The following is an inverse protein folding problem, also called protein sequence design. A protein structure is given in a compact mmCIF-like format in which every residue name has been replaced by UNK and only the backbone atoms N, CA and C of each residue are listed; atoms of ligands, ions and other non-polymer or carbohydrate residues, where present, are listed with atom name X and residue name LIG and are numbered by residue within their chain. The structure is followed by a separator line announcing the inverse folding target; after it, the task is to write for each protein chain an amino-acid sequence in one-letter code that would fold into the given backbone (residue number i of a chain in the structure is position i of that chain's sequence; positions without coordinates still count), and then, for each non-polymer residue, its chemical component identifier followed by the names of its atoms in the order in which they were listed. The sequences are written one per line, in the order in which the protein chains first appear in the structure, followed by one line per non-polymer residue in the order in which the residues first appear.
data_IF_675650059671
#
_entry.id   IF_675650059671
#
_cell.length_a   1.000
_cell.length_b   1.000
_cell.length_c   1.000
_cell.angle_alpha   90.00
_cell.angle_beta   90.00
_cell.angle_gamma   90.00
#
_symmetry.space_group_name_H-M   'P 1'
#
loop_
_entity.id
_entity.type
_entity.pdbx_description
1 polymer ?
#
# COMPACT_ATOMS: atom_id res chain seq x y z
N UNK A 1 -2.12 -0.07 3.02
CA UNK A 1 -1.09 -0.16 1.52
C UNK A 1 -1.26 0.90 0.89
N UNK A 2 -0.18 1.68 0.16
CA UNK A 2 0.43 2.54 -1.01
C UNK A 2 -0.98 3.39 -1.35
N UNK A 3 -1.63 2.85 -1.95
CA UNK A 3 -3.13 3.38 -2.82
C UNK A 3 -3.63 3.50 -1.58
N UNK A 4 -3.86 3.57 -0.37
CA UNK A 4 -4.76 4.44 0.79
C UNK A 4 -4.22 5.41 0.51
N UNK A 5 -3.20 6.19 0.39
CA UNK A 5 -2.52 7.50 0.64
C UNK A 5 -2.68 8.25 -0.40
N UNK A 6 -2.96 7.67 -1.78
CA UNK A 6 -3.82 8.46 -2.83
C UNK A 6 -4.41 9.56 -2.53
N UNK A 7 -4.36 10.42 -2.91
CA UNK A 7 -5.24 11.82 -2.98
C UNK A 7 -5.80 12.01 -4.63
N UNK A 8 -4.90 11.96 -5.70
CA UNK A 8 -4.95 12.30 -6.91
C UNK A 8 -4.46 11.22 -7.92
N UNK A 9 -4.66 11.51 -9.53
CA UNK A 9 -4.24 10.60 -9.95
C UNK A 9 -3.90 11.31 -11.34
N UNK A 10 -3.36 11.27 -12.29
CA UNK A 10 -3.60 11.60 -13.75
C UNK A 10 -3.20 10.18 -14.88
N UNK A 11 -4.19 10.36 -15.73
CA UNK A 11 -4.53 9.01 -15.97
C UNK A 11 -4.95 9.06 -17.52
N UNK A 12 -4.36 8.78 -19.04
CA UNK A 12 -5.14 8.65 -20.27
C UNK A 12 -5.96 7.40 -20.51
N UNK A 13 -7.02 7.90 -20.65
CA UNK A 13 -7.69 7.00 -21.04
C UNK A 13 -8.25 6.26 -22.59
N UNK A 14 -9.02 5.08 -22.60
CA UNK A 14 -8.94 4.49 -24.00
C UNK A 14 -9.10 5.30 -25.16
N UNK A 15 -9.65 6.26 -24.87
CA UNK A 15 -10.03 7.50 -26.00
C UNK A 15 -8.75 8.89 -25.68
N UNK A 16 -8.02 8.42 -25.52
CA UNK A 16 -6.63 8.89 -25.37
C UNK A 16 -6.35 10.36 -24.37
N UNK A 17 -7.85 10.50 -23.65
CA UNK A 17 -8.51 11.57 -23.01
C UNK A 17 -7.38 11.69 -21.48
N UNK A 18 -6.95 12.72 -21.28
CA UNK A 18 -6.20 12.94 -19.78
C UNK A 18 -7.22 13.23 -18.96
N UNK A 19 -7.54 12.50 -18.22
CA UNK A 19 -8.42 12.52 -16.84
C UNK A 19 -6.83 12.94 -15.15
N UNK A 20 -8.01 13.70 -14.42
CA UNK A 20 -7.69 14.01 -12.97
C UNK A 20 -8.66 13.22 -12.13
N UNK A 21 -8.71 12.82 -10.92
CA UNK A 21 -9.63 12.62 -10.01
C UNK A 21 -10.77 13.33 -10.36
N UNK A 22 -11.07 14.16 -10.51
CA UNK A 22 -12.34 15.52 -10.43
C UNK A 22 -12.99 14.46 -11.74
N UNK A 23 -12.38 14.46 -12.72
CA UNK A 23 -12.74 13.92 -14.72
C UNK A 23 -12.61 12.89 -14.74
N UNK A 24 -12.34 11.65 -14.07
CA UNK A 24 -12.33 10.36 -14.09
C UNK A 24 -13.58 9.95 -13.46
N UNK A 25 -13.88 10.78 -12.03
CA UNK A 25 -15.53 9.88 -11.48
C UNK A 25 -14.56 9.12 -10.20
N UNK A 26 -15.51 8.97 -9.01
CA UNK A 26 -15.04 8.41 -8.38
C UNK A 26 -15.05 6.47 -8.26
N UNK A 27 -15.81 6.49 -9.59
CA UNK A 27 -15.69 4.84 -9.61
C UNK A 27 -14.33 4.23 -10.32
N UNK A 28 -13.99 5.34 -11.29
CA UNK A 28 -12.30 4.91 -11.70
C UNK A 28 -11.51 5.31 -11.08
N UNK A 29 -11.50 6.15 -10.23
CA UNK A 29 -10.19 6.69 -8.93
C UNK A 29 -10.36 5.48 -7.88
N UNK A 30 -11.27 4.72 -7.64
CA UNK A 30 -11.51 3.41 -6.87
C UNK A 30 -10.34 2.66 -7.80
N UNK A 31 -11.10 1.79 -8.87
CA UNK A 31 -10.55 0.88 -8.96
C UNK A 31 -8.98 1.09 -9.88
N UNK A 32 -8.49 2.46 -9.85
CA UNK A 32 -6.99 2.23 -10.13
C UNK A 32 -6.04 2.31 -8.51
N UNK A 33 -7.00 2.52 -7.55
CA UNK A 33 -5.94 1.81 -6.01
C UNK A 33 -6.26 1.06 -6.16
N UNK A 34 -6.18 0.31 -6.31
CA UNK A 34 -5.94 -1.43 -5.79
C UNK A 34 -6.31 -2.54 -7.41
N UNK A 35 -6.82 -1.89 -8.21
CA UNK A 35 -7.79 -2.97 -9.27
C UNK A 35 -6.30 -3.87 -10.02
N UNK A 36 -5.13 -3.83 -9.75
CA UNK A 36 -4.02 -3.88 -10.81
C UNK A 36 -4.01 -2.71 -12.01
N UNK A 37 -2.90 -2.89 -12.30
CA UNK A 37 -2.23 -1.88 -13.71
C UNK A 37 -3.29 -2.65 -14.95
N UNK A 38 -3.09 -1.61 -15.85
CA UNK A 38 -3.15 -2.17 -17.21
C UNK A 38 -4.71 -2.57 -17.47
N UNK A 39 -5.84 -2.53 -16.50
CA UNK A 39 -7.25 -2.42 -16.96
C UNK A 39 -7.93 -1.01 -17.43
N UNK A 40 -7.64 0.29 -16.43
CA UNK A 40 -7.88 0.91 -16.51
C UNK A 40 -7.72 2.44 -17.02
N UNK A 41 -6.53 1.97 -18.14
CA UNK A 41 -6.11 3.36 -18.42
C UNK A 41 -4.47 2.71 -18.63
N UNK A 42 -3.65 4.06 -19.14
CA UNK A 42 -2.63 4.50 -18.66
C UNK A 42 -1.84 5.37 -17.27
N UNK A 43 -1.79 5.05 -16.03
CA UNK A 43 -1.66 5.96 -15.81
C UNK A 43 -0.01 6.82 -15.83
N UNK A 44 0.05 8.43 -15.72
CA UNK A 44 0.72 9.34 -15.36
C UNK A 44 1.54 9.23 -14.72
N UNK A 45 0.82 9.90 -13.45
CA UNK A 45 1.48 10.14 -12.09
C UNK A 45 0.00 9.88 -11.05
N UNK A 46 0.76 10.01 -9.80
CA UNK A 46 0.08 9.99 -8.81
C UNK A 46 0.29 11.05 -7.51
N UNK A 47 -0.47 11.52 -6.89
CA UNK A 47 -0.64 12.15 -5.45
C UNK A 47 -0.82 11.89 -4.51
N UNK A 48 0.45 11.63 -3.83
CA UNK A 48 0.20 11.08 -2.37
C UNK A 48 0.55 11.96 -1.33
N UNK A 49 -0.46 11.73 -0.27
CA UNK A 49 -0.60 12.04 1.31
C UNK A 49 0.53 11.24 1.82
N UNK A 50 1.89 12.57 2.05
CA UNK A 50 2.99 11.75 2.90
C UNK A 50 2.70 11.82 4.08
N UNK A 51 3.27 10.45 4.99
CA UNK A 51 2.83 10.34 6.27
C UNK A 51 4.53 11.03 6.90
N UNK A 52 3.77 11.85 8.35
CA UNK A 52 5.27 12.18 9.01
C UNK A 52 6.29 10.73 9.56
N UNK A 53 6.97 10.46 9.76
CA UNK A 53 7.78 9.45 10.41
C UNK A 53 8.72 10.42 11.57
N UNK A 54 9.20 9.42 12.72
CA UNK A 54 10.27 9.71 13.73
C UNK A 54 11.59 10.10 13.09
N UNK A 55 12.10 10.93 12.93
CA UNK A 55 13.29 11.37 12.88
C UNK A 55 14.19 10.14 12.81
N UNK A 56 13.96 9.41 14.07
CA UNK A 56 15.04 8.24 14.50
C UNK A 56 14.35 7.26 14.52
N UNK A 57 14.13 5.78 14.18
CA UNK A 57 13.67 4.50 14.01
C UNK A 57 14.56 3.22 14.80
N UNK A 58 14.06 2.07 15.04
CA UNK A 58 14.72 1.25 15.82
C UNK A 58 14.40 0.28 14.76
N UNK A 59 15.17 -0.69 14.04
CA UNK A 59 15.04 -2.19 13.44
C UNK A 59 15.81 -3.08 14.14
N UNK A 60 15.11 -4.76 14.12
CA UNK A 60 15.87 -5.05 14.78
C UNK A 60 15.82 -6.64 13.29
N UNK A 61 16.67 -7.60 13.53
CA UNK A 61 16.20 -8.73 12.96
C UNK A 61 16.88 -10.11 14.08
N UNK A 62 15.91 -11.30 14.50
CA UNK A 62 16.07 -12.43 15.48
C UNK A 62 16.00 -13.57 14.11
N UNK A 63 16.64 -14.13 14.43
CA UNK A 63 16.86 -15.46 13.50
C UNK A 63 16.36 -16.62 14.60
N UNK A 64 15.50 -17.71 14.20
CA UNK A 64 15.41 -18.60 14.99
C UNK A 64 15.33 -19.83 13.86
N UNK A 65 15.89 -21.09 14.54
CA UNK A 65 15.57 -22.48 13.71
C UNK A 65 14.68 -23.00 14.28
N UNK A 66 14.17 -24.24 13.60
CA UNK A 66 13.29 -25.26 14.53
C UNK A 66 13.64 -25.91 16.30
N UNK A 67 15.38 -25.76 15.61
CA UNK A 67 16.36 -26.66 17.18
C UNK A 67 16.15 -25.59 18.17
N UNK A 68 15.97 -24.09 18.16
CA UNK A 68 15.94 -23.05 18.79
C UNK A 68 14.29 -22.45 19.20
N UNK A 69 13.35 -23.59 18.30
CA UNK A 69 11.82 -23.51 19.17
C UNK A 69 11.50 -22.44 17.87
N UNK A 70 11.65 -22.51 16.90
CA UNK A 70 11.40 -21.57 16.12
C UNK A 70 9.65 -21.44 16.05
N UNK A 71 9.04 -22.89 15.86
CA UNK A 71 7.67 -23.43 15.66
C UNK A 71 6.99 -22.80 16.78
N UNK A 72 7.32 -22.48 18.13
CA UNK A 72 7.02 -21.84 19.34
C UNK A 72 6.97 -20.39 19.29
N UNK A 73 7.61 -20.30 18.73
CA UNK A 73 8.01 -18.57 18.42
C UNK A 73 6.94 -17.83 17.59
N UNK A 74 6.99 -18.42 16.32
CA UNK A 74 6.08 -18.05 15.16
C UNK A 74 4.57 -18.49 15.77
N UNK A 75 4.26 -19.51 16.44
CA UNK A 75 2.93 -19.43 17.00
C UNK A 75 2.47 -18.31 17.72
N UNK A 76 3.51 -18.33 18.63
CA UNK A 76 3.20 -17.31 19.30
C UNK A 76 2.97 -16.03 18.84
N UNK A 77 3.79 -15.38 17.60
CA UNK A 77 4.02 -13.93 16.82
C UNK A 77 2.63 -14.56 15.98
N UNK A 78 1.63 -15.10 15.70
CA UNK A 78 0.52 -15.09 14.49
C UNK A 78 -0.44 -14.59 15.93
N UNK A 79 -0.59 -14.84 17.33
CA UNK A 79 -1.86 -14.50 18.32
C UNK A 79 -1.12 -12.86 18.97
N UNK A 80 -0.24 -12.63 18.43
CA UNK A 80 0.18 -10.93 19.00
C UNK A 80 0.96 -10.24 18.65
N UNK A 81 1.12 -10.38 17.01
CA UNK A 81 1.49 -9.82 16.13
C UNK A 81 0.69 -8.59 15.59
N UNK A 82 -0.34 -8.19 15.37
CA UNK A 82 -1.93 -7.78 14.99
C UNK A 82 -2.29 -7.09 16.30
N UNK A 83 -1.84 -7.56 17.39
CA UNK A 83 -1.82 -6.50 18.55
C UNK A 83 -0.91 -5.33 19.10
N UNK A 84 0.13 -5.34 18.58
CA UNK A 84 0.98 -4.45 19.47
C UNK A 84 0.47 -3.22 18.63
N UNK A 85 1.07 -2.10 18.86
CA UNK A 85 0.59 -0.58 18.84
C UNK A 85 0.99 -0.32 17.32
N UNK A 86 -0.31 0.20 16.73
CA UNK A 86 0.26 0.92 15.26
C UNK A 86 1.10 2.26 15.28
#
# INVERSE_FOLDING_TARGET
ITVDHVVDAQLIDVNGKLLNRASMGEDLFWAIRGGGGGSFGVILSWKLNLVEVPKILTVFKVNKTLEQGGTNVLYKWQLVSTKFPE
#
